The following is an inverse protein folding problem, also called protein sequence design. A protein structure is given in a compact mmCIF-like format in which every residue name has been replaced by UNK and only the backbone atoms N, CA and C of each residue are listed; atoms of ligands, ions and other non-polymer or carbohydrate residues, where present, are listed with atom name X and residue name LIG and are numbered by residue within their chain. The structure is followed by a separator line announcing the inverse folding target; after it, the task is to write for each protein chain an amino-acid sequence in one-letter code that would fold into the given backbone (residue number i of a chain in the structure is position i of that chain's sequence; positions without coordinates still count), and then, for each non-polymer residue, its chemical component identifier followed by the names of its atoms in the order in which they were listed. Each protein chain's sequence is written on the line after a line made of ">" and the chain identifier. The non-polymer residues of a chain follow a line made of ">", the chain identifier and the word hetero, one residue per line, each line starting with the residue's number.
data_IF_975711834915
#
_entry.id   IF_975711834915
#
_cell.length_a   1.000
_cell.length_b   1.000
_cell.length_c   1.000
_cell.angle_alpha   90.00
_cell.angle_beta   90.00
_cell.angle_gamma   90.00
#
_symmetry.space_group_name_H-M   'P 1'
#
loop_
_entity.id
_entity.type
_entity.pdbx_description
1 polymer ?
#
# COMPACT_ATOMS: atom_id res chain seq x y z
N UNK A 1 17.34 -35.38 19.27
CA UNK A 1 18.14 -34.36 18.52
C UNK A 1 17.32 -33.23 18.56
N UNK A 2 18.45 -32.51 18.93
CA UNK A 2 18.61 -30.81 19.25
C UNK A 2 17.72 -30.45 17.69
N UNK A 3 16.22 -29.62 18.27
CA UNK A 3 15.72 -28.77 17.13
C UNK A 3 16.55 -27.44 17.07
N UNK A 4 17.19 -27.39 15.78
CA UNK A 4 17.69 -26.46 15.74
C UNK A 4 16.91 -24.91 15.75
N UNK A 5 16.58 -24.28 16.76
CA UNK A 5 16.18 -23.05 16.61
C UNK A 5 16.29 -22.34 15.45
N UNK A 6 15.57 -21.78 14.64
CA UNK A 6 15.73 -21.23 13.25
C UNK A 6 15.85 -19.51 13.62
N UNK A 7 16.70 -18.61 13.98
CA UNK A 7 16.52 -17.34 14.82
C UNK A 7 15.00 -16.59 13.80
N UNK A 8 14.28 -16.20 14.63
CA UNK A 8 13.29 -15.17 14.10
C UNK A 8 13.52 -13.83 14.54
N UNK A 9 12.77 -12.60 13.74
CA UNK A 9 12.65 -11.73 14.47
C UNK A 9 11.17 -11.34 14.68
N UNK A 10 10.76 -10.88 15.88
CA UNK A 10 9.59 -10.78 16.53
C UNK A 10 9.95 -9.11 16.75
N UNK A 11 8.35 -8.32 15.85
CA UNK A 11 7.96 -6.91 15.70
C UNK A 11 7.14 -6.40 16.03
N UNK A 12 6.36 -5.61 16.33
CA UNK A 12 4.68 -5.10 16.82
C UNK A 12 4.89 -4.05 15.88
N UNK A 13 3.62 -4.18 15.48
CA UNK A 13 2.87 -3.05 14.63
C UNK A 13 1.71 -3.23 15.29
N UNK A 14 0.56 -1.63 14.87
CA UNK A 14 -0.48 -1.51 15.13
C UNK A 14 -1.40 -1.73 13.36
N UNK A 15 -0.75 -1.83 12.60
CA UNK A 15 -1.26 -1.99 11.61
C UNK A 15 -0.21 -2.75 10.15
N UNK A 16 -0.56 -3.58 9.73
CA UNK A 16 0.52 -4.75 8.67
C UNK A 16 -0.64 -4.75 7.07
N UNK A 17 -0.14 -4.40 6.61
CA UNK A 17 -0.44 -4.28 5.59
C UNK A 17 0.22 -5.53 4.27
N UNK A 18 -0.95 -5.80 3.40
CA UNK A 18 0.12 -7.30 2.69
C UNK A 18 -0.42 -6.61 1.30
N UNK A 19 0.77 -6.44 0.66
CA UNK A 19 0.86 -5.60 -0.84
C UNK A 19 0.65 -4.77 -0.78
N UNK A 20 1.90 -4.11 -1.94
CA UNK A 20 1.97 -2.46 -2.13
C UNK A 20 1.55 -2.37 -3.45
N UNK A 21 0.42 -2.65 -3.90
CA UNK A 21 -0.04 -2.13 -5.06
C UNK A 21 -0.68 -0.89 -4.33
N UNK A 22 -1.38 0.00 -5.32
CA UNK A 22 -2.23 1.38 -4.83
C UNK A 22 -3.12 1.16 -4.05
N UNK A 23 -4.02 0.13 -3.46
CA UNK A 23 -4.51 0.47 -2.64
C UNK A 23 -3.96 -0.05 -1.00
N UNK A 24 -3.20 -1.09 -1.32
CA UNK A 24 -2.17 -0.94 -0.57
C UNK A 24 -1.09 0.39 0.16
N UNK A 25 -0.75 0.87 -0.93
CA UNK A 25 -0.37 2.30 -0.40
C UNK A 25 -0.87 2.85 -0.11
N UNK A 26 -2.35 3.07 -0.65
CA UNK A 26 -3.29 4.18 0.23
C UNK A 26 -3.91 4.06 1.58
N UNK A 27 -3.86 2.44 1.99
CA UNK A 27 -3.90 1.97 2.82
C UNK A 27 -2.56 2.21 4.27
N UNK A 28 -1.24 2.38 3.95
CA UNK A 28 -0.81 2.27 4.54
C UNK A 28 0.03 3.67 5.28
N UNK A 29 -0.39 4.54 4.04
CA UNK A 29 -0.29 6.36 3.94
C UNK A 29 -1.29 6.57 4.95
N UNK A 30 -2.48 6.43 5.08
CA UNK A 30 -3.74 6.58 5.82
C UNK A 30 -3.51 6.41 6.99
N UNK A 31 -3.18 5.28 7.42
CA UNK A 31 -2.93 4.61 8.54
C UNK A 31 -1.45 5.57 9.45
N UNK A 32 -0.48 5.25 8.68
CA UNK A 32 0.65 5.96 9.39
C UNK A 32 0.70 7.18 9.60
N UNK A 33 -0.24 8.12 8.45
CA UNK A 33 -0.92 9.21 8.94
C UNK A 33 -2.15 9.79 10.08
N UNK A 34 -2.44 8.47 10.41
CA UNK A 34 -2.87 8.59 11.82
C UNK A 34 -1.76 8.61 13.13
N UNK A 35 -0.89 8.41 12.61
CA UNK A 35 0.14 7.84 13.80
C UNK A 35 0.06 6.35 14.33
N UNK A 36 -0.48 5.84 13.43
CA UNK A 36 -0.82 4.16 13.67
C UNK A 36 0.74 3.47 13.12
N UNK A 37 1.65 3.09 13.80
CA UNK A 37 2.82 2.24 13.63
C UNK A 37 2.78 0.91 12.47
N UNK A 38 3.05 1.53 11.60
CA UNK A 38 2.41 0.68 10.20
C UNK A 38 3.38 0.42 9.48
N UNK A 39 3.43 -1.34 9.38
CA UNK A 39 4.11 -2.07 8.22
C UNK A 39 3.49 -2.46 6.59
N UNK A 40 3.80 -2.21 5.76
CA UNK A 40 3.42 -3.15 4.50
C UNK A 40 4.36 -3.52 3.82
N UNK A 41 4.37 -5.02 3.54
CA UNK A 41 4.81 -6.07 2.79
C UNK A 41 4.43 -6.03 1.44
N UNK A 42 5.97 -6.45 0.44
CA UNK A 42 5.83 -6.66 -0.68
C UNK A 42 6.63 -7.56 -1.10
N UNK A 43 6.26 -8.29 -2.49
CA UNK A 43 7.12 -9.09 -2.60
C UNK A 43 8.96 -8.50 -3.34
N UNK A 44 7.90 -7.45 -3.51
CA UNK A 44 9.68 -6.40 -4.50
C UNK A 44 9.04 -4.80 -4.23
N UNK A 45 10.26 -4.33 -3.95
CA UNK A 45 9.97 -3.13 -3.57
C UNK A 45 10.07 -2.35 -4.83
N UNK A 46 10.35 -2.39 -5.87
CA UNK A 46 10.56 -2.36 -7.33
C UNK A 46 9.12 -2.50 -8.30
N UNK A 47 7.98 -3.13 -7.47
CA UNK A 47 7.03 -3.25 -7.80
C UNK A 47 5.90 -2.62 -7.31
N UNK A 48 6.07 -1.31 -6.21
CA UNK A 48 5.36 -0.50 -5.48
C UNK A 48 4.85 0.04 -6.35
N UNK A 49 3.12 0.08 -6.39
CA UNK A 49 2.03 1.09 -7.50
C UNK A 49 2.67 0.92 -8.58
N UNK A 50 2.81 -0.26 -9.03
CA UNK A 50 2.87 -0.81 -10.41
C UNK A 50 1.81 -0.70 -10.91
N UNK A 51 1.99 0.36 -12.24
CA UNK A 51 1.23 -0.32 -13.49
C UNK A 51 1.45 -1.09 -15.02
N UNK A 52 0.83 -2.32 -14.66
CA UNK A 52 1.06 -3.13 -15.80
C UNK A 52 1.07 -3.35 -16.68
N UNK A 53 -0.79 -2.62 -17.15
CA UNK A 53 -1.04 -2.33 -18.12
C UNK A 53 -1.16 -1.20 -18.87
N UNK A 54 -2.09 -0.04 -19.00
CA UNK A 54 -1.91 1.28 -19.90
C UNK A 54 -1.95 1.94 -18.25
N UNK A 55 -0.79 2.86 -18.18
CA UNK A 55 -0.11 3.65 -17.10
C UNK A 55 -1.39 5.35 -17.16
N UNK A 56 -2.77 4.96 -16.73
CA UNK A 56 -4.15 5.78 -17.12
C UNK A 56 -4.44 6.05 -15.55
N UNK A 57 -4.68 7.29 -14.92
CA UNK A 57 -4.90 7.45 -13.56
C UNK A 57 -6.15 8.67 -13.98
N UNK A 58 -7.37 8.46 -13.68
CA UNK A 58 -8.62 9.24 -13.78
C UNK A 58 -9.53 7.65 -14.89
N UNK A 59 -10.47 8.85 -15.93
CA UNK A 59 -11.66 8.34 -17.48
C UNK A 59 -12.78 8.54 -16.55
N UNK A 60 -13.71 8.09 -17.90
CA UNK A 60 -14.80 8.17 -17.11
C UNK A 60 -15.76 7.29 -16.09
N UNK A 61 -14.83 6.34 -15.80
CA UNK A 61 -15.50 5.32 -14.71
C UNK A 61 -14.45 5.17 -13.38
N UNK A 62 -13.55 6.18 -13.55
CA UNK A 62 -12.69 5.63 -12.50
C UNK A 62 -12.10 7.60 -11.68
N UNK A 63 -12.00 8.66 -12.94
CA UNK A 63 -12.05 10.03 -12.87
C UNK A 63 -12.42 10.12 -11.06
N UNK A 64 -13.42 9.93 -11.05
CA UNK A 64 -14.45 10.35 -9.61
C UNK A 64 -14.15 9.96 -8.04
N UNK A 65 -13.91 8.36 -8.78
CA UNK A 65 -12.98 7.48 -7.42
C UNK A 65 -11.40 7.86 -7.06
N UNK A 66 -10.88 8.80 -7.94
CA UNK A 66 -9.69 9.09 -7.61
C UNK A 66 -9.95 10.43 -7.20
N UNK A 67 -10.90 11.57 -7.29
CA UNK A 67 -11.21 12.50 -6.45
C UNK A 67 -11.63 12.21 -5.08
N UNK A 68 -12.50 11.43 -4.92
CA UNK A 68 -12.70 11.04 -4.07
C UNK A 68 -12.07 10.44 -2.81
N UNK A 69 -10.59 10.07 -3.15
CA UNK A 69 -9.69 9.67 -2.89
C UNK A 69 -8.49 10.54 -2.11
N UNK A 70 -8.93 11.51 -3.22
CA UNK A 70 -8.17 12.76 -2.88
C UNK A 70 -8.64 13.78 -2.06
N UNK A 71 -9.76 14.03 -1.79
CA UNK A 71 -10.81 14.44 -0.99
C UNK A 71 -10.79 14.34 0.28
N UNK A 72 -10.29 12.89 0.45
CA UNK A 72 -9.65 12.07 2.21
C UNK A 72 -8.07 12.13 2.31
N UNK A 73 -7.50 13.12 1.25
CA UNK A 73 -5.80 13.08 1.73
C UNK A 73 -5.46 11.77 0.95
N UNK A 74 -5.56 11.17 0.43
CA UNK A 74 -5.04 9.84 -0.70
C UNK A 74 -3.91 10.62 -1.32
N UNK A 75 -3.27 9.83 -2.14
CA UNK A 75 -1.37 9.93 -2.17
C UNK A 75 -2.03 9.71 -4.18
N UNK A 76 -3.02 8.98 -4.45
CA UNK A 76 -3.04 9.06 -5.95
C UNK A 76 -3.02 10.12 -6.90
N UNK A 77 -3.90 11.05 -6.32
CA UNK A 77 -4.34 12.22 -6.90
C UNK A 77 -2.88 12.72 -7.11
N UNK A 78 -1.91 13.14 -6.19
CA UNK A 78 -1.42 14.23 -5.51
C UNK A 78 0.56 13.50 -6.18
N UNK A 79 0.26 12.13 -6.72
CA UNK A 79 1.66 11.29 -7.28
C UNK A 79 1.49 10.96 -8.68
N UNK A 80 -0.28 10.84 -9.63
CA UNK A 80 -0.40 11.12 -10.43
C UNK A 80 -0.26 12.83 -11.27
N UNK A 81 -0.02 13.69 -10.72
CA UNK A 81 -0.32 15.42 -10.58
C UNK A 81 1.72 15.17 -10.71
N UNK A 82 2.33 14.75 -10.24
CA UNK A 82 3.96 14.85 -10.34
C UNK A 82 4.59 13.95 -11.23
N UNK A 83 3.76 13.03 -12.09
CA UNK A 83 4.52 11.96 -12.91
C UNK A 83 3.67 11.91 -13.74
N UNK A 84 2.61 12.89 -14.67
CA UNK A 84 1.72 12.63 -15.82
C UNK A 84 2.48 13.05 -17.17
N UNK A 85 2.65 12.65 -18.34
CA UNK A 85 3.19 12.67 -19.69
C UNK A 85 2.02 13.80 -20.17
N UNK A 86 1.10 13.50 -20.18
CA UNK A 86 -0.61 13.61 -20.92
C UNK A 86 -1.46 13.76 -20.00
N UNK A 87 -2.27 14.78 -19.74
CA UNK A 87 -3.48 14.97 -19.53
C UNK A 87 -4.66 15.36 -20.51
N UNK A 88 -5.57 14.83 -20.50
CA UNK A 88 -7.11 14.98 -21.76
C UNK A 88 -8.17 14.84 -21.07
N UNK A 89 -8.98 16.02 -21.27
CA UNK A 89 -10.08 15.36 -20.85
C UNK A 89 -10.85 15.02 -21.63
N UNK A 90 -11.72 13.63 -21.78
CA UNK A 90 -12.36 12.84 -22.81
C UNK A 90 -13.74 13.72 -22.67
N UNK A 91 -14.55 13.04 -23.36
CA UNK A 91 -16.36 13.03 -24.10
C UNK A 91 -16.68 14.69 -23.14
N UNK A 92 -15.80 15.37 -24.23
CA UNK A 92 -15.71 17.14 -24.50
C UNK A 92 -17.31 17.11 -25.58
N UNK A 93 -17.37 16.19 -26.36
CA UNK A 93 -18.44 16.68 -27.21
C UNK A 93 -19.69 15.70 -26.64
N UNK A 94 -20.05 15.34 -25.20
CA UNK A 94 -20.74 14.65 -24.77
C UNK A 94 -21.71 15.38 -23.79
N UNK A 95 -21.52 16.78 -23.30
CA UNK A 95 -21.58 17.63 -22.15
C UNK A 95 -21.09 17.26 -20.98
N UNK A 96 -21.11 18.37 -19.94
CA UNK A 96 -20.15 18.36 -18.68
C UNK A 96 -20.76 17.74 -17.90
N UNK A 97 -22.06 16.65 -17.82
CA UNK A 97 -21.95 15.39 -16.92
C UNK A 97 -21.32 14.47 -16.91
N UNK A 98 -20.49 14.17 -18.06
CA UNK A 98 -19.56 13.44 -18.34
C UNK A 98 -18.43 13.53 -19.12
N UNK A 99 -18.18 14.56 -18.49
CA UNK A 99 -16.40 15.04 -18.68
C UNK A 99 -15.42 13.94 -17.70
N UNK A 100 -14.78 13.90 -18.37
CA UNK A 100 -13.74 12.75 -17.10
C UNK A 100 -12.11 13.01 -17.47
N UNK A 101 -11.52 13.90 -16.71
CA UNK A 101 -9.88 13.87 -16.71
C UNK A 101 -9.58 12.35 -16.96
N UNK A 102 -8.28 12.11 -17.86
CA UNK A 102 -7.45 11.25 -17.88
C UNK A 102 -6.11 11.79 -17.94
N UNK A 103 -5.20 11.09 -16.85
CA UNK A 103 -3.91 11.22 -17.14
C UNK A 103 -3.04 10.34 -17.20
N UNK A 104 -2.02 10.75 -18.43
CA UNK A 104 -1.36 8.77 -18.67
C UNK A 104 0.21 9.64 -17.93
N UNK A 105 0.58 8.83 -17.26
CA UNK A 105 1.81 8.67 -16.25
C UNK A 105 3.11 7.96 -17.09
N UNK A 106 4.08 8.57 -16.37
CA UNK A 106 5.55 7.86 -16.40
C UNK A 106 5.29 6.35 -15.80
N UNK A 107 4.99 5.58 -15.54
CA UNK A 107 4.67 4.32 -14.99
C UNK A 107 6.16 4.35 -14.11
N UNK A 108 7.05 4.23 -14.71
CA UNK A 108 8.71 4.40 -13.92
C UNK A 108 8.34 5.39 -13.06
N UNK A 109 8.43 6.59 -13.25
CA UNK A 109 8.49 7.76 -12.17
C UNK A 109 7.45 8.12 -11.27
N UNK A 110 5.90 7.03 -11.70
CA UNK A 110 5.19 7.14 -11.19
C UNK A 110 5.42 6.22 -9.31
N UNK A 111 5.67 4.93 -9.68
CA UNK A 111 6.23 3.79 -8.85
C UNK A 111 7.30 4.45 -8.00
N UNK A 112 7.98 5.17 -9.04
CA UNK A 112 9.42 5.79 -7.97
C UNK A 112 8.99 6.66 -6.75
N UNK A 113 8.26 7.60 -7.38
CA UNK A 113 7.49 8.71 -6.16
C UNK A 113 6.59 8.00 -5.48
N UNK A 114 5.89 7.09 -5.60
CA UNK A 114 5.23 6.65 -4.53
C UNK A 114 5.85 5.59 -3.42
N UNK A 115 7.10 5.22 -4.31
CA UNK A 115 7.53 4.83 -3.07
C UNK A 115 8.77 5.23 -2.37
N UNK A 116 8.74 6.55 -3.10
CA UNK A 116 9.83 7.54 -1.98
C UNK A 116 8.63 8.50 -1.58
N UNK A 117 7.60 8.11 -1.88
CA UNK A 117 6.42 9.03 -0.34
C UNK A 117 6.07 8.00 0.71
N UNK A 118 6.45 6.61 0.60
CA UNK A 118 6.01 5.66 1.22
C UNK A 118 7.35 5.77 2.20
N UNK A 119 8.44 5.95 1.84
CA UNK A 119 9.72 6.07 2.71
C UNK A 119 10.31 6.88 3.61
N UNK A 120 9.61 8.04 3.15
CA UNK A 120 9.68 9.53 4.05
C UNK A 120 7.90 9.81 4.79
N UNK A 121 7.13 8.37 4.97
CA UNK A 121 6.00 8.96 5.66
C UNK A 121 6.65 8.19 7.04
N UNK A 122 6.56 9.07 8.07
CA UNK A 122 6.51 8.65 9.49
C UNK A 122 5.29 7.82 9.76
N UNK A 123 6.42 6.87 10.81
CA UNK A 123 4.99 5.68 11.08
C UNK A 123 4.57 4.37 10.76
N UNK A 124 5.94 4.54 8.79
CA UNK A 124 5.73 3.91 7.80
C UNK A 124 6.76 2.91 7.88
N UNK A 125 6.93 1.97 7.97
CA UNK A 125 7.69 0.50 7.63
C UNK A 125 7.72 0.01 6.01
N UNK A 126 8.72 -0.07 5.12
CA UNK A 126 8.24 -1.34 4.05
C UNK A 126 9.51 -2.26 4.55
N UNK A 127 8.69 -3.35 3.88
CA UNK A 127 9.28 -4.77 3.87
C UNK A 127 9.31 -5.67 2.88
N UNK A 128 10.75 -6.30 2.19
CA UNK A 128 10.18 -6.46 1.24
C UNK A 128 10.44 -8.24 1.73
N UNK A 129 9.16 -8.91 1.67
CA UNK A 129 9.33 -10.13 2.38
C UNK A 129 7.79 -10.83 1.38
N UNK A 130 7.67 -12.36 1.77
CA UNK A 130 6.39 -12.61 1.40
C UNK A 130 5.50 -13.44 2.57
N UNK A 131 4.66 -12.65 2.72
CA UNK A 131 3.78 -13.40 3.84
C UNK A 131 2.76 -14.46 3.82
N UNK A 132 3.71 -15.59 4.63
CA UNK A 132 3.30 -17.05 3.84
C UNK A 132 1.56 -17.17 4.80
N UNK A 133 1.71 -16.99 5.96
CA UNK A 133 0.80 -16.99 6.44
C UNK A 133 0.14 -15.84 7.66
N UNK A 134 -1.31 -15.88 7.98
CA UNK A 134 -1.74 -14.83 8.55
C UNK A 134 -1.98 -15.38 10.01
N UNK A 135 -1.60 -15.72 11.14
CA UNK A 135 -2.10 -16.77 12.26
C UNK A 135 -2.94 -15.89 13.45
N UNK A 136 -4.26 -16.18 13.48
CA UNK A 136 -5.54 -15.30 14.22
C UNK A 136 -5.01 -16.23 15.66
N UNK A 137 -5.91 -15.77 16.68
CA UNK A 137 -5.89 -16.72 17.43
C UNK A 137 -7.30 -18.02 17.80
N UNK A 138 -8.13 -17.78 16.32
CA UNK A 138 -8.70 -18.98 16.03
C UNK A 138 -8.51 -19.82 15.22
N UNK A 139 -7.09 -19.39 14.35
CA UNK A 139 -6.43 -20.25 13.75
C UNK A 139 -5.53 -21.04 14.19
N UNK A 140 -5.06 -20.47 15.15
CA UNK A 140 -4.03 -21.27 16.29
C UNK A 140 -4.87 -22.26 16.88
N UNK A 141 -6.27 -21.87 17.32
CA UNK A 141 -6.32 -22.71 18.16
C UNK A 141 -6.96 -24.29 17.57
N UNK A 142 -7.38 -24.39 16.33
CA UNK A 142 -7.99 -24.88 15.57
C UNK A 142 -6.86 -25.95 14.75
N UNK A 143 -5.59 -25.10 14.88
CA UNK A 143 -3.81 -25.83 14.36
C UNK A 143 -3.58 -26.62 15.44
N UNK A 144 -4.51 -26.14 16.29
CA UNK A 144 -3.20 -26.86 18.07
C UNK A 144 -1.78 -25.92 18.33
N UNK A 145 -1.56 -24.94 17.42
CA UNK A 145 -0.53 -23.99 18.04
C UNK A 145 -0.99 -23.55 19.03
N UNK A 146 -0.61 -23.50 20.11
CA UNK A 146 -0.36 -22.22 21.41
C UNK A 146 0.31 -21.18 20.86
N UNK A 147 -0.51 -19.81 20.98
CA UNK A 147 -0.37 -19.05 20.54
C UNK A 147 0.96 -18.53 22.52
N UNK A 148 2.16 -18.52 22.24
CA UNK A 148 3.10 -18.12 23.39
C UNK A 148 2.71 -16.75 23.22
N UNK A 149 2.29 -16.30 24.22
CA UNK A 149 2.14 -14.32 24.45
C UNK A 149 3.77 -14.60 25.28
N UNK A 150 4.62 -14.55 24.62
CA UNK A 150 5.66 -13.63 25.45
C UNK A 150 5.29 -12.98 26.43
N UNK A 151 5.16 -12.97 28.04
CA UNK A 151 5.12 -11.64 28.50
C UNK A 151 6.52 -10.67 28.44
N UNK A 152 6.29 -9.31 29.03
CA UNK A 152 7.31 -8.40 28.37
C UNK A 152 8.60 -9.04 29.64
N UNK A 153 8.58 -9.77 30.28
CA UNK A 153 9.31 -10.56 31.80
C UNK A 153 10.72 -11.53 31.00
N UNK A 154 10.57 -11.43 29.41
CA UNK A 154 11.49 -12.25 28.97
C UNK A 154 12.53 -11.91 28.19
N UNK A 155 12.33 -10.46 27.79
CA UNK A 155 13.82 -10.11 27.18
C UNK A 155 14.66 -9.37 28.45
N UNK A 156 15.54 -10.06 28.51
CA UNK A 156 16.87 -9.74 29.22
C UNK A 156 18.00 -9.85 28.69
#
# INVERSE_FOLDING_TARGET
>A
MEEKKIPYVEEEYDVVVVGAGHAGCEAALACARLGLETIIFTVSVDSIAMMPCNPNIGGSSKGHLVREIDALGGEMGKNIDKTFIQSKMLNKSKGPAVHSLRAQADKMNYSMEMRKTLQNTDHLTIRQAEVSEIITETTALENGKEIQKMTDSEVQ
#
